data_IF_150117883461
#
_entry.id   IF_150117883461
#
_cell.length_a   1.000
_cell.length_b   1.000
_cell.length_c   1.000
_cell.angle_alpha   90.00
_cell.angle_beta   90.00
_cell.angle_gamma   90.00
#
_symmetry.space_group_name_H-M   'P 1'
#
loop_
_entity.id
_entity.type
_entity.pdbx_description
1 polymer ?
#
# COMPACT_ATOMS: atom_id res chain seq x y z
N UNK A 1 8.08 16.45 10.02
CA UNK A 1 8.72 15.80 8.77
C UNK A 1 8.16 16.28 7.77
N UNK A 2 9.14 17.21 6.84
CA UNK A 2 8.58 18.02 5.97
C UNK A 2 8.05 17.03 4.64
N UNK A 3 7.07 17.60 4.30
CA UNK A 3 6.10 16.59 3.42
C UNK A 3 6.97 16.34 2.28
N UNK A 4 7.71 17.11 1.68
CA UNK A 4 9.39 16.54 0.63
C UNK A 4 9.85 15.25 0.91
N UNK A 5 10.57 15.29 2.36
CA UNK A 5 10.81 14.43 3.03
C UNK A 5 10.61 13.16 3.06
N UNK A 6 8.68 13.21 3.33
CA UNK A 6 8.35 11.87 3.52
C UNK A 6 7.75 11.34 2.25
N UNK A 7 7.68 12.17 1.33
CA UNK A 7 7.61 11.89 -0.38
C UNK A 7 8.63 10.89 -0.87
N UNK A 8 10.12 11.40 -0.65
CA UNK A 8 11.19 10.64 -1.17
C UNK A 8 11.44 9.37 -0.01
N UNK A 9 11.05 9.53 1.35
CA UNK A 9 11.84 8.39 1.84
C UNK A 9 10.61 7.27 1.32
N UNK A 10 9.50 7.28 0.82
CA UNK A 10 8.24 6.19 0.49
C UNK A 10 8.32 6.22 -1.34
N UNK A 11 8.89 7.14 -1.77
CA UNK A 11 9.42 6.53 -3.34
C UNK A 11 10.99 5.54 -2.99
N UNK A 12 11.65 6.28 -2.24
CA UNK A 12 12.52 5.18 -2.15
C UNK A 12 12.41 3.74 -1.56
N UNK A 13 11.34 3.71 -0.90
CA UNK A 13 11.14 2.42 -0.36
C UNK A 13 10.05 2.10 -1.23
N UNK A 14 9.26 2.27 -2.31
CA UNK A 14 8.67 1.43 -3.17
C UNK A 14 9.80 1.29 -4.22
N UNK A 15 10.46 1.93 -5.00
CA UNK A 15 11.70 1.36 -5.83
C UNK A 15 12.23 0.39 -4.98
N UNK A 16 12.74 -0.27 -3.56
CA UNK A 16 13.33 -0.76 -2.92
C UNK A 16 12.30 -2.44 -3.16
N UNK A 17 11.17 -2.09 -2.75
CA UNK A 17 9.95 -2.68 -3.08
C UNK A 17 9.48 -3.38 -3.71
N UNK A 18 10.03 -2.53 -5.14
CA UNK A 18 9.79 -3.49 -6.68
C UNK A 18 11.18 -4.29 -6.65
N UNK A 19 12.52 -4.17 -6.36
CA UNK A 19 13.52 -4.67 -6.78
C UNK A 19 13.47 -5.86 -5.72
N UNK A 20 12.94 -6.04 -4.75
CA UNK A 20 12.51 -6.80 -4.11
C UNK A 20 11.65 -8.22 -4.63
N UNK A 21 10.30 -7.46 -5.27
CA UNK A 21 9.63 -8.10 -5.62
C UNK A 21 9.48 -8.87 -6.69
N UNK A 22 10.76 -8.26 -7.49
CA UNK A 22 11.47 -9.30 -8.88
C UNK A 22 13.05 -9.93 -8.99
N UNK A 23 12.85 -10.52 -8.09
CA UNK A 23 14.57 -10.68 -7.36
C UNK A 23 14.99 -11.50 -8.67
N UNK A 24 14.46 -12.27 -9.54
CA UNK A 24 15.32 -12.79 -10.55
C UNK A 24 15.74 -11.83 -11.53
N UNK A 25 14.63 -10.83 -11.94
CA UNK A 25 15.39 -9.89 -12.68
C UNK A 25 16.74 -9.13 -12.44
N UNK A 26 16.77 -8.78 -11.00
CA UNK A 26 18.15 -7.86 -10.20
C UNK A 26 18.98 -9.17 -10.07
N UNK A 27 19.01 -10.19 -10.30
CA UNK A 27 20.20 -11.33 -9.60
C UNK A 27 19.99 -11.68 -8.35
N UNK A 28 19.08 -11.32 -7.66
CA UNK A 28 19.17 -11.60 -6.13
C UNK A 28 18.82 -13.01 -5.95
N UNK A 29 17.70 -13.69 -6.75
CA UNK A 29 17.72 -15.31 -6.51
C UNK A 29 18.18 -15.73 -8.03
N UNK A 30 18.60 -16.72 -7.84
CA UNK A 30 19.33 -17.51 -8.84
C UNK A 30 18.43 -18.82 -9.85
N UNK A 31 17.70 -18.76 -10.74
CA UNK A 31 16.79 -19.47 -11.40
C UNK A 31 16.85 -20.93 -11.12
N UNK A 32 17.84 -21.47 -11.01
CA UNK A 32 18.14 -22.65 -11.07
C UNK A 32 18.59 -23.57 -9.52
N UNK A 33 18.52 -22.31 -8.34
CA UNK A 33 18.90 -23.40 -7.01
C UNK A 33 18.06 -22.95 -5.65
N UNK A 34 17.05 -22.83 -6.28
CA UNK A 34 16.34 -22.53 -4.89
C UNK A 34 14.93 -21.89 -4.95
N UNK A 35 13.63 -23.04 -5.29
CA UNK A 35 12.29 -22.18 -5.72
C UNK A 35 11.89 -21.82 -4.03
N UNK A 36 12.18 -21.95 -2.84
CA UNK A 36 12.35 -20.99 -1.76
C UNK A 36 12.96 -19.52 -1.97
N UNK A 37 13.48 -19.30 -2.73
CA UNK A 37 14.28 -18.27 -2.44
C UNK A 37 13.09 -16.81 -3.31
N UNK A 38 12.78 -17.26 -4.30
CA UNK A 38 11.93 -16.91 -5.21
C UNK A 38 10.37 -16.92 -4.31
N UNK A 39 10.17 -18.05 -4.23
CA UNK A 39 8.45 -17.85 -3.30
C UNK A 39 9.01 -16.89 -2.43
N UNK A 40 10.13 -16.72 -1.42
CA UNK A 40 9.85 -15.95 -0.32
C UNK A 40 10.24 -14.49 -0.47
N UNK A 41 10.92 -14.03 -1.52
CA UNK A 41 11.03 -12.19 -1.85
C UNK A 41 10.05 -12.39 -2.87
N UNK A 42 9.30 -12.92 -3.86
CA UNK A 42 8.48 -12.57 -4.71
C UNK A 42 7.16 -12.64 -3.96
N UNK A 43 6.83 -13.89 -3.90
CA UNK A 43 5.36 -13.99 -3.37
C UNK A 43 4.84 -13.79 -2.12
N UNK A 44 5.92 -13.91 -1.14
CA UNK A 44 5.46 -13.64 0.57
C UNK A 44 5.61 -12.17 0.99
N UNK A 45 6.77 -11.99 0.40
CA UNK A 45 7.42 -10.15 0.80
C UNK A 45 7.23 -9.14 -0.12
N UNK A 46 7.56 -9.51 -1.32
CA UNK A 46 7.85 -8.41 -2.22
C UNK A 46 6.69 -7.73 -3.03
N UNK A 47 5.99 -8.83 -3.45
CA UNK A 47 4.54 -8.12 -4.23
C UNK A 47 3.17 -7.57 -3.11
N UNK A 48 3.14 -8.41 -1.77
CA UNK A 48 2.35 -7.54 -0.68
C UNK A 48 2.51 -5.84 -0.31
N UNK A 49 4.37 -6.46 -0.28
CA UNK A 49 4.88 -5.34 0.62
C UNK A 49 4.78 -4.04 -1.04
N UNK A 50 5.34 -3.77 -2.18
CA UNK A 50 4.80 -3.60 -2.97
C UNK A 50 3.96 -3.01 -3.35
N UNK A 51 2.37 -3.45 -3.45
CA UNK A 51 1.41 -3.11 -3.84
C UNK A 51 0.55 -1.93 -2.67
N UNK A 52 1.18 -2.31 -1.38
CA UNK A 52 0.93 -1.29 -0.17
C UNK A 52 1.25 -0.33 -0.33
N UNK A 53 2.92 -0.19 -0.75
CA UNK A 53 3.79 0.99 -0.39
C UNK A 53 3.34 2.06 -1.94
N UNK A 54 2.93 1.17 -3.29
CA UNK A 54 2.80 2.03 -4.48
C UNK A 54 1.10 2.58 -3.77
N UNK A 55 0.15 2.16 -2.75
CA UNK A 55 -0.65 2.79 -2.56
C UNK A 55 -1.08 3.81 -1.72
N UNK A 56 0.29 3.58 -0.95
CA UNK A 56 1.12 4.71 0.35
C UNK A 56 1.18 6.24 -0.94
N UNK A 57 2.03 5.65 -1.60
CA UNK A 57 2.87 6.64 -2.59
C UNK A 57 1.63 7.92 -3.26
N UNK A 58 0.64 6.31 -3.71
CA UNK A 58 -0.24 7.78 -4.99
C UNK A 58 -1.08 8.29 -3.80
N UNK A 59 -1.55 8.20 -3.21
CA UNK A 59 -2.09 8.60 -1.38
C UNK A 59 -1.34 9.82 -0.94
N UNK A 60 -0.58 9.71 -0.68
CA UNK A 60 0.65 11.21 -0.41
C UNK A 60 0.54 12.45 -1.43
N UNK A 61 0.81 11.32 -3.19
CA UNK A 61 0.77 12.56 -4.29
C UNK A 61 -0.64 13.18 -3.85
N UNK A 62 -1.92 12.86 -3.60
CA UNK A 62 -3.34 12.84 -3.43
C UNK A 62 -3.32 14.53 -2.63
N UNK A 63 -2.72 13.46 -1.44
CA UNK A 63 -2.54 14.55 0.05
C UNK A 63 -1.83 15.61 -0.18
N UNK A 64 -0.65 15.69 -0.77
CA UNK A 64 -0.23 16.84 -1.41
C UNK A 64 -0.93 17.63 -2.18
N UNK A 65 -1.02 17.34 -3.20
CA UNK A 65 -1.93 18.31 -4.37
C UNK A 65 -3.21 18.89 -3.60
N UNK A 66 -3.87 18.25 -2.73
CA UNK A 66 -5.15 18.73 -1.81
C UNK A 66 -4.72 19.15 -1.06
N UNK A 67 -3.49 19.94 -0.65
CA UNK A 67 -3.05 20.93 -0.05
C UNK A 67 -3.34 20.84 1.47
N UNK A 68 -4.04 19.76 2.29
CA UNK A 68 -4.95 19.24 3.46
C UNK A 68 -3.88 19.65 4.41
N UNK A 69 -3.88 20.36 5.43
CA UNK A 69 -3.28 20.43 6.64
C UNK A 69 -3.59 19.25 7.58
N UNK A 70 -4.47 18.47 7.67
CA UNK A 70 -4.49 17.59 8.77
C UNK A 70 -3.87 16.43 8.35
N UNK A 71 -2.49 16.57 8.13
CA UNK A 71 -1.72 15.63 8.13
C UNK A 71 -1.47 14.47 9.49
N UNK A 72 -1.85 15.13 10.03
CA UNK A 72 -1.54 13.97 11.81
C UNK A 72 -2.20 13.13 11.89
N UNK A 73 -3.63 12.99 11.88
CA UNK A 73 -4.77 11.86 11.85
C UNK A 73 -4.93 11.32 10.85
N UNK A 74 -4.36 11.65 9.34
CA UNK A 74 -4.14 10.83 8.74
C UNK A 74 -2.82 9.44 8.51
N UNK A 75 -2.28 10.08 9.23
CA UNK A 75 -0.76 9.33 9.28
C UNK A 75 -1.02 8.03 10.65
N UNK A 76 -1.79 8.85 11.69
CA UNK A 76 -2.15 7.54 12.70
C UNK A 76 -3.27 6.45 12.13
N UNK A 77 -4.22 6.62 11.26
CA UNK A 77 -5.18 5.97 10.43
C UNK A 77 -3.86 4.62 9.60
N UNK A 78 -2.69 5.41 8.79
CA UNK A 78 -2.41 4.89 7.74
C UNK A 78 -1.35 3.90 8.62
N UNK A 79 -0.85 5.05 9.63
CA UNK A 79 0.08 3.36 10.98
C UNK A 79 -0.95 2.09 11.26
N UNK A 80 -1.89 2.26 11.55
CA UNK A 80 -2.93 1.48 11.97
C UNK A 80 -3.16 0.32 10.89
N UNK A 81 -3.73 0.71 9.97
CA UNK A 81 -4.32 0.56 8.88
C UNK A 81 -3.07 -0.21 8.28
N UNK A 82 -1.49 -0.48 8.00
CA UNK A 82 -1.00 -0.80 7.90
C UNK A 82 -0.34 -2.42 8.53
N UNK A 83 -0.43 -2.07 10.30
CA UNK A 83 -0.41 -3.35 10.93
C UNK A 83 -1.38 -4.19 10.68
N UNK A 84 -3.06 -3.65 10.64
CA UNK A 84 -3.80 -4.29 10.55
C UNK A 84 -3.52 -5.26 9.05
N UNK A 85 -3.09 -4.70 7.87
CA UNK A 85 -3.16 -5.04 6.55
C UNK A 85 -1.93 -6.27 6.45
N UNK A 86 -0.95 -5.85 7.53
CA UNK A 86 0.37 -6.71 7.41
C UNK A 86 0.07 -8.32 8.43
N UNK A 87 -0.89 -8.09 8.78
CA UNK A 87 -1.64 -9.25 9.84
C UNK A 87 -2.56 -10.04 9.09
N UNK A 88 -3.28 -8.76 8.14
CA UNK A 88 -4.42 -10.09 7.52
C UNK A 88 -3.53 -10.81 6.40
N UNK A 89 -2.51 -10.22 5.73
CA UNK A 89 -1.27 -10.86 4.73
C UNK A 89 -1.07 -11.56 5.14
N UNK A 90 -0.36 -11.49 6.40
CA UNK A 90 0.56 -12.54 7.10
C UNK A 90 -0.89 -14.19 7.46
N UNK A 91 -1.73 -13.90 7.91
CA UNK A 91 -2.42 -14.92 8.10
C UNK A 91 -2.75 -15.58 6.72
N UNK A 92 -2.94 -15.37 5.73
CA UNK A 92 -3.60 -15.48 3.97
C UNK A 92 -2.37 -16.65 3.54
N UNK A 93 -3.22 -17.84 3.66
CA UNK A 93 -1.91 -18.93 2.47
C UNK A 93 -1.40 -18.31 1.38
N UNK A 94 -0.08 -18.71 0.75
CA UNK A 94 0.62 -18.79 -0.14
C UNK A 94 0.06 -18.88 -1.15
N UNK A 95 -0.85 -19.98 -1.33
CA UNK A 95 -1.37 -20.57 -2.60
C UNK A 95 -2.46 -21.49 -2.51
N UNK A 96 -3.73 -21.44 -3.07
CA UNK A 96 -5.10 -22.21 -2.55
C UNK A 96 -4.96 -23.54 -3.36
N UNK A 97 -4.10 -24.46 -2.57
CA UNK A 97 -4.26 -26.05 -3.08
C UNK A 97 -5.02 -26.81 -2.68
N UNK A 98 -6.52 -26.76 -3.47
CA UNK A 98 -7.61 -27.38 -2.68
C UNK A 98 -9.23 -26.97 -3.13
N UNK A 99 -10.00 -28.18 -3.28
CA UNK A 99 -11.00 -28.09 -4.01
C UNK A 99 -12.58 -27.05 -3.28
N UNK A 100 -11.97 -26.03 -2.42
CA UNK A 100 -12.79 -25.29 -1.91
C UNK A 100 -12.69 -23.82 -2.74
N UNK A 101 -13.92 -23.52 -2.98
CA UNK A 101 -14.55 -22.03 -4.40
C UNK A 101 -13.93 -20.60 -3.12
N UNK A 102 -13.68 -20.76 -2.31
CA UNK A 102 -13.47 -19.66 -1.82
C UNK A 102 -12.14 -18.95 -1.18
N UNK A 103 -10.77 -19.77 -1.36
CA UNK A 103 -9.53 -19.38 -1.35
C UNK A 103 -9.43 -18.03 -1.97
N UNK A 104 -9.17 -16.90 -0.50
CA UNK A 104 -8.85 -15.75 -1.39
C UNK A 104 -6.80 -16.16 -1.15
N UNK A 105 -6.56 -16.00 -2.09
CA UNK A 105 -4.72 -16.00 -2.27
C UNK A 105 -4.39 -15.05 -1.79
N UNK A 106 -3.19 -14.59 -0.84
CA UNK A 106 -2.43 -13.45 -0.31
C UNK A 106 -2.23 -13.36 -1.40
N UNK A 107 -2.24 -12.75 -2.51
CA UNK A 107 -2.18 -11.49 -3.39
C UNK A 107 -3.57 -10.90 -3.59
N UNK A 108 -4.45 -12.03 -3.60
CA UNK A 108 -6.13 -10.97 -3.69
C UNK A 108 -6.66 -10.17 -2.34
N UNK A 109 -5.63 -10.83 -1.34
CA UNK A 109 -5.86 -10.07 -0.21
C UNK A 109 -5.23 -8.65 -0.35
N UNK A 110 -3.79 -8.88 -0.34
CA UNK A 110 -3.13 -7.73 -0.96
C UNK A 110 -3.53 -6.20 -2.04
N UNK A 111 -4.27 -7.21 -2.58
CA UNK A 111 -5.20 -5.82 -3.81
C UNK A 111 -6.32 -5.52 -2.81
N UNK A 112 -6.61 -5.95 -2.14
CA UNK A 112 -8.14 -5.71 -1.34
C UNK A 112 -7.17 -5.05 -0.29
N UNK A 113 -6.62 -5.24 -0.26
CA UNK A 113 -5.67 -4.03 1.51
C UNK A 113 -5.21 -2.90 0.74
N UNK A 114 -4.72 -2.90 -0.30
CA UNK A 114 -4.20 -1.84 -1.10
C UNK A 114 -5.34 -0.96 -2.14
N UNK A 115 -6.26 -1.60 -2.42
CA UNK A 115 -7.44 -1.15 -2.67
C UNK A 115 -8.44 -0.15 -2.54
N UNK A 116 -8.44 -0.96 -1.12
CA UNK A 116 -9.71 -0.47 0.63
C UNK A 116 -8.62 0.42 1.17
N UNK A 117 -7.29 0.61 1.19
CA UNK A 117 -6.24 1.90 1.55
C UNK A 117 -6.67 3.05 0.90
N UNK A 118 -6.27 2.85 -0.70
CA UNK A 118 -6.42 3.92 -1.52
C UNK A 118 -8.27 4.27 -1.58
N UNK A 119 -9.35 4.00 -1.69
CA UNK A 119 -10.70 3.87 -0.98
C UNK A 119 -10.60 4.98 0.06
N UNK A 120 -10.40 4.40 0.85
CA UNK A 120 -10.75 5.20 2.49
C UNK A 120 -10.08 6.67 2.50
N UNK A 121 -8.66 6.41 1.79
CA UNK A 121 -7.94 7.59 1.68
C UNK A 121 -8.57 8.65 0.66
N UNK A 122 -8.92 8.26 -0.76
CA UNK A 122 -9.80 9.16 -1.49
C UNK A 122 -11.45 9.43 -0.60
N UNK A 123 -11.85 8.88 0.18
CA UNK A 123 -13.26 9.31 0.67
C UNK A 123 -12.94 10.78 1.69
N UNK A 124 -11.95 10.37 2.28
CA UNK A 124 -11.26 11.37 3.12
C UNK A 124 -10.71 12.45 2.99
N UNK A 125 -10.09 12.26 1.89
CA UNK A 125 -9.75 13.85 0.72
C UNK A 125 -11.27 14.27 0.93
N UNK A 126 -11.94 13.75 0.15
CA UNK A 126 -13.52 14.10 -0.84
C UNK A 126 -14.31 14.79 0.43
N UNK A 127 -14.72 14.01 1.20
CA UNK A 127 -15.57 14.81 2.55
C UNK A 127 -14.49 15.81 3.26
N UNK A 128 -13.09 15.74 3.14
CA UNK A 128 -12.37 16.94 3.31
C UNK A 128 -12.88 18.16 2.64
N UNK A 129 -12.85 17.94 1.48
CA UNK A 129 -13.05 19.02 0.03
C UNK A 129 -14.56 19.61 0.47
N UNK A 130 -15.55 18.50 0.66
CA UNK A 130 -16.63 18.56 0.89
C UNK A 130 -17.11 20.17 1.99
N UNK A 131 -16.55 19.22 2.99
CA UNK A 131 -16.91 20.59 3.67
C UNK A 131 -15.81 21.44 4.12
N UNK A 132 -14.40 21.69 2.85
CA UNK A 132 -14.19 23.19 3.01
C UNK A 132 -14.89 23.96 2.08
N UNK A 133 -15.72 23.21 1.51
CA UNK A 133 -16.59 24.32 -0.04
C UNK A 133 -17.80 24.58 1.14
N UNK A 134 -18.32 23.58 1.45
CA UNK A 134 -19.96 23.69 2.26
C UNK A 134 -19.40 24.93 3.61
N UNK A 135 -18.12 25.19 3.65
CA UNK A 135 -17.81 26.26 5.08
C UNK A 135 -16.98 27.65 3.83
N UNK A 136 -17.62 27.44 2.76
CA UNK A 136 -17.12 28.57 1.72
C UNK A 136 -18.40 29.31 0.92
N UNK A 137 -19.85 29.30 1.67
CA UNK A 137 -21.18 29.88 1.06
C UNK A 137 -21.46 31.01 1.80
N UNK A 138 -20.42 32.02 1.81
CA UNK A 138 -21.07 32.92 2.50
C UNK A 138 -20.39 34.40 2.25
N UNK A 139 -19.54 34.51 1.27
CA UNK A 139 -18.78 35.83 0.79
C UNK A 139 -19.26 36.59 -0.17
N UNK A 140 -20.14 36.68 -0.87
CA UNK A 140 -20.19 38.30 -1.53
C UNK A 140 -22.29 37.98 -1.63
#
# INVERSE_FOLDING_TARGET
MNMKKTILIVLAATILAYVISEPVIFGLCEPTERFDCIRLLSSEIGKPLFLNLVALFVSLVFLSLSRVQRFNRWKIFTALYFILAGLLISFTPITCGGYLPTCLDRNDVSWLTAGGFLLITLLLVASQKLKSRHQSPTQT
#
